data_IF_124425809875
#
_entry.id   IF_124425809875
#
_cell.length_a   1.000
_cell.length_b   1.000
_cell.length_c   1.000
_cell.angle_alpha   90.00
_cell.angle_beta   90.00
_cell.angle_gamma   90.00
#
_symmetry.space_group_name_H-M   'P 1'
#
loop_
_entity.id
_entity.type
_entity.pdbx_description
1 polymer ?
#
# COMPACT_ATOMS: atom_id res chain seq x y z
N UNK A 1 -15.96 -2.38 22.56
CA UNK A 1 -14.24 -1.40 22.16
C UNK A 1 -14.72 -0.65 21.66
N UNK A 2 -14.09 1.15 22.26
CA UNK A 2 -13.91 1.90 21.82
C UNK A 2 -12.71 2.77 21.51
N UNK A 3 -12.86 3.02 20.22
CA UNK A 3 -11.43 3.81 20.03
C UNK A 3 -11.90 5.72 19.69
N UNK A 4 -10.69 6.71 20.56
CA UNK A 4 -11.18 7.49 20.18
C UNK A 4 -11.00 7.99 18.65
N UNK A 5 -9.99 8.04 17.92
CA UNK A 5 -9.75 7.74 16.42
C UNK A 5 -9.56 6.35 15.84
N UNK A 6 -9.84 6.44 14.65
CA UNK A 6 -9.42 5.20 13.80
C UNK A 6 -8.35 5.68 12.44
N UNK A 7 -6.96 5.76 12.27
CA UNK A 7 -6.50 5.67 10.93
C UNK A 7 -6.22 4.47 9.97
N UNK A 8 -6.68 4.96 8.68
CA UNK A 8 -7.26 3.94 7.84
C UNK A 8 -5.75 4.02 7.37
N UNK A 9 -5.14 3.49 7.04
CA UNK A 9 -3.64 2.37 6.17
C UNK A 9 -2.43 3.50 7.23
N UNK A 10 -1.41 2.30 7.50
CA UNK A 10 0.16 2.85 8.31
C UNK A 10 0.91 3.21 7.28
N UNK A 11 0.57 3.93 6.39
CA UNK A 11 1.75 4.64 5.51
C UNK A 11 2.94 5.42 5.81
N UNK A 12 3.40 6.26 5.20
CA UNK A 12 4.09 7.80 5.84
C UNK A 12 3.32 8.26 7.03
N UNK A 13 2.24 8.82 6.40
CA UNK A 13 1.04 10.14 7.26
C UNK A 13 0.48 9.39 8.27
N UNK A 14 0.27 8.19 7.82
CA UNK A 14 -0.82 7.38 9.00
C UNK A 14 -0.08 7.01 9.98
N UNK A 15 1.15 6.38 9.78
CA UNK A 15 1.67 5.93 11.20
C UNK A 15 2.22 7.51 12.06
N UNK A 16 2.46 8.58 11.24
CA UNK A 16 2.42 9.20 11.82
C UNK A 16 1.85 10.24 12.69
N UNK A 17 0.76 10.27 12.09
CA UNK A 17 -0.55 10.50 12.26
C UNK A 17 -0.96 9.69 14.10
N UNK A 18 -0.75 8.18 13.69
CA UNK A 18 -1.05 7.44 14.72
C UNK A 18 -0.05 7.39 16.08
N UNK A 19 1.46 8.05 15.68
CA UNK A 19 2.43 8.01 16.59
C UNK A 19 1.62 9.33 17.31
N UNK A 20 1.55 10.59 17.16
CA UNK A 20 1.25 11.85 17.52
C UNK A 20 -0.54 11.82 18.21
N UNK A 21 -0.87 11.06 17.52
CA UNK A 21 -2.49 10.67 18.73
C UNK A 21 -2.03 10.15 19.67
N UNK A 22 -0.95 8.87 19.85
CA UNK A 22 -0.85 7.83 20.78
C UNK A 22 -0.06 8.90 22.12
N UNK A 23 1.05 9.53 21.80
CA UNK A 23 1.60 10.12 22.07
C UNK A 23 0.89 11.52 23.55
N UNK A 24 0.05 11.96 22.77
CA UNK A 24 -1.11 12.51 23.70
C UNK A 24 -1.90 12.13 24.31
N UNK A 25 -2.23 10.69 24.63
CA UNK A 25 -2.80 9.78 25.67
C UNK A 25 -4.29 8.84 24.61
N UNK A 26 -4.21 9.15 23.59
CA UNK A 26 -5.54 8.68 23.10
C UNK A 26 -5.29 7.56 22.24
N UNK A 27 -6.32 6.68 22.88
CA UNK A 27 -6.84 5.15 21.99
C UNK A 27 -7.26 5.01 20.92
N UNK A 28 -6.16 4.31 19.80
CA UNK A 28 -6.47 4.30 18.17
C UNK A 28 -5.79 3.22 17.58
N UNK A 29 -7.16 3.14 16.81
CA UNK A 29 -7.40 1.99 15.95
C UNK A 29 -6.53 1.97 14.30
N UNK A 30 -5.58 1.26 14.10
CA UNK A 30 -4.66 1.67 12.93
C UNK A 30 -5.14 0.34 12.55
N UNK A 31 -5.90 0.55 11.05
CA UNK A 31 -6.17 -0.68 10.21
C UNK A 31 -4.87 -0.56 8.60
N UNK A 32 -4.23 -1.38 8.22
CA UNK A 32 -3.86 -1.78 7.07
C UNK A 32 -3.84 -2.86 5.97
N UNK A 33 -4.04 -2.22 4.99
CA UNK A 33 -4.72 -4.07 4.21
C UNK A 33 -3.61 -4.22 3.59
N UNK A 34 -2.13 -3.68 3.34
CA UNK A 34 -0.56 -4.63 3.28
C UNK A 34 -0.74 -5.55 4.57
N UNK A 35 0.03 -6.84 4.20
CA UNK A 35 0.56 -7.62 5.66
C UNK A 35 2.23 -6.79 6.73
N UNK A 36 2.11 -7.62 7.41
CA UNK A 36 3.72 -6.76 8.07
C UNK A 36 4.51 -7.36 7.69
N UNK A 37 5.55 -5.57 8.00
CA UNK A 37 6.45 -5.69 6.83
C UNK A 37 7.66 -5.91 7.62
N UNK A 38 8.78 -6.73 7.20
CA UNK A 38 10.01 -6.51 8.32
C UNK A 38 11.16 -5.99 7.32
N UNK A 39 11.30 -4.52 7.95
CA UNK A 39 12.84 -3.77 6.92
C UNK A 39 13.81 -4.36 6.75
N UNK A 40 14.12 -4.91 7.42
CA UNK A 40 15.61 -6.15 7.17
C UNK A 40 15.18 -7.01 6.45
N UNK A 41 14.19 -7.21 5.50
CA UNK A 41 13.90 -8.12 4.40
C UNK A 41 13.51 -7.55 3.26
N UNK A 42 12.15 -6.88 3.76
CA UNK A 42 11.47 -6.27 2.69
C UNK A 42 11.64 -4.86 2.11
N UNK A 43 12.38 -4.23 2.60
CA UNK A 43 13.10 -2.65 2.48
C UNK A 43 14.40 -2.90 0.78
N UNK A 44 14.17 -2.50 0.01
CA UNK A 44 14.57 -2.59 -1.31
C UNK A 44 14.87 -1.57 -2.29
N UNK A 45 15.23 -0.47 -1.66
CA UNK A 45 15.35 0.97 -2.26
C UNK A 45 16.54 0.72 -2.20
N UNK A 46 17.83 0.14 -1.61
CA UNK A 46 18.88 -0.10 -2.02
C UNK A 46 19.87 -0.85 -3.77
N UNK A 47 18.49 -1.26 -3.38
CA UNK A 47 18.55 -2.64 -4.69
C UNK A 47 18.35 -1.77 -6.23
N UNK A 48 20.19 -1.89 -6.89
CA UNK A 48 20.14 -1.18 -7.95
C UNK A 48 19.29 -1.46 -9.20
N UNK A 49 18.67 -1.06 -10.24
CA UNK A 49 18.13 -1.40 -11.31
C UNK A 49 18.63 -2.37 -12.40
N UNK A 50 19.97 -2.36 -12.28
CA UNK A 50 20.63 -2.90 -13.27
C UNK A 50 20.30 -4.93 -12.12
N UNK A 51 20.32 -4.77 -11.23
CA UNK A 51 19.93 -5.92 -10.24
C UNK A 51 18.38 -6.99 -10.66
N UNK A 52 17.72 -5.73 -11.11
CA UNK A 52 16.87 -6.24 -11.03
C UNK A 52 15.92 -6.78 -12.31
N UNK A 53 15.33 -7.54 -12.31
CA UNK A 53 14.88 -8.76 -13.10
C UNK A 53 14.38 -7.93 -14.61
N UNK A 54 13.34 -6.78 -14.32
CA UNK A 54 12.81 -5.97 -15.87
C UNK A 54 13.77 -4.52 -15.75
N UNK A 55 14.51 -4.45 -14.71
CA UNK A 55 15.67 -3.25 -14.87
C UNK A 55 14.99 -1.95 -14.22
N UNK A 56 13.97 -2.27 -13.40
CA UNK A 56 13.16 -1.28 -12.74
C UNK A 56 11.88 -0.66 -13.58
N UNK A 57 11.38 -1.84 -15.01
CA UNK A 57 10.17 -1.63 -15.30
C UNK A 57 9.25 -2.47 -15.05
N UNK A 58 8.10 -2.50 -15.02
CA UNK A 58 6.79 -2.89 -14.32
C UNK A 58 7.01 -4.47 -15.07
N UNK A 59 6.88 -5.58 -14.37
CA UNK A 59 6.43 -7.10 -14.73
C UNK A 59 4.82 -6.45 -15.37
N UNK A 60 4.62 -6.34 -16.06
CA UNK A 60 3.51 -6.10 -17.15
C UNK A 60 2.20 -6.92 -16.99
N UNK A 61 2.80 -8.06 -17.73
CA UNK A 61 1.91 -9.36 -17.67
C UNK A 61 1.29 -9.86 -15.89
N UNK A 62 2.29 -9.52 -15.16
CA UNK A 62 1.97 -9.89 -13.60
C UNK A 62 0.70 -9.33 -13.10
N UNK A 63 1.19 -7.34 -12.84
CA UNK A 63 0.47 -6.50 -12.96
C UNK A 63 -1.06 -6.57 -13.44
N UNK A 64 -1.01 -6.99 -14.82
CA UNK A 64 -2.65 -7.05 -15.90
C UNK A 64 -3.12 -7.87 -15.01
N UNK A 65 -2.46 -8.83 -14.19
CA UNK A 65 -3.61 -10.24 -13.53
C UNK A 65 -4.01 -9.79 -12.30
N UNK A 66 -3.06 -9.15 -11.18
CA UNK A 66 -3.36 -8.95 -10.05
C UNK A 66 -3.49 -7.64 -9.97
N UNK A 67 -3.47 -6.86 -10.40
CA UNK A 67 -3.18 -5.46 -9.74
C UNK A 67 -3.52 -4.28 -11.04
N UNK A 68 -4.55 -5.21 -11.80
CA UNK A 68 -5.19 -4.18 -13.02
C UNK A 68 -5.31 -2.51 -12.90
N UNK A 69 -5.42 -2.03 -11.36
CA UNK A 69 -5.83 -0.79 -11.07
C UNK A 69 -5.01 0.17 -10.90
N UNK A 70 -4.02 -0.92 -9.65
CA UNK A 70 -3.21 -0.25 -8.72
C UNK A 70 -1.96 0.03 -9.71
N UNK A 71 -1.66 -0.91 -10.72
CA UNK A 71 -0.07 -0.81 -11.51
C UNK A 71 -0.13 0.37 -12.24
N UNK A 72 -1.24 1.20 -12.39
CA UNK A 72 -0.92 2.70 -13.00
C UNK A 72 -0.45 3.45 -11.68
N UNK A 73 -0.88 3.43 -10.87
CA UNK A 73 0.05 4.11 -9.40
C UNK A 73 1.60 4.31 -10.18
N UNK A 74 2.04 5.56 -9.78
CA UNK A 74 3.91 5.64 -9.92
C UNK A 74 4.47 4.35 -9.10
N UNK A 75 3.98 4.31 -7.46
CA UNK A 75 5.29 4.10 -7.09
C UNK A 75 5.04 1.99 -6.64
N UNK A 76 3.83 1.71 -7.85
CA UNK A 76 3.45 0.30 -8.27
C UNK A 76 4.86 -0.10 -9.31
N UNK A 77 5.99 0.00 -8.57
CA UNK A 77 6.97 -0.87 -9.76
C UNK A 77 7.34 -1.82 -9.49
N UNK A 78 8.87 -2.48 -9.72
CA UNK A 78 9.50 -3.73 -9.92
C UNK A 78 9.51 -3.24 -7.95
N UNK A 79 10.35 -2.48 -7.68
CA UNK A 79 10.83 -2.25 -6.31
C UNK A 79 9.68 -2.77 -4.91
N UNK A 80 8.81 -2.10 -5.17
CA UNK A 80 7.71 -1.49 -4.54
C UNK A 80 5.84 -2.42 -4.60
N UNK A 81 5.88 -3.05 -6.08
CA UNK A 81 4.49 -3.75 -6.24
C UNK A 81 4.55 -4.80 -5.13
N UNK A 82 5.15 -5.63 -4.55
CA UNK A 82 4.67 -6.32 -3.54
C UNK A 82 4.31 -5.52 -2.13
N UNK A 83 4.48 -4.29 -1.57
CA UNK A 83 3.37 -3.86 -0.90
C UNK A 83 2.48 -3.27 -1.09
N UNK A 84 1.44 -3.42 -2.45
CA UNK A 84 0.59 -3.25 -3.33
C UNK A 84 -0.31 -4.75 -2.39
N UNK A 85 -1.79 -4.53 -2.23
CA UNK A 85 -2.40 -5.96 -2.30
C UNK A 85 -3.06 -5.85 -3.45
N UNK A 86 -3.77 -7.39 -3.54
CA UNK A 86 -3.87 -7.88 -5.15
C UNK A 86 -5.34 -7.16 -5.00
N UNK A 87 -6.12 -6.15 -6.52
CA UNK A 87 -6.88 -5.64 -7.13
C UNK A 87 -8.00 -6.91 -7.18
N UNK A 88 -7.35 -8.23 -7.17
CA UNK A 88 -8.38 -9.48 -7.17
C UNK A 88 -9.25 -9.83 -5.98
N UNK A 89 -8.59 -10.01 -5.15
CA UNK A 89 -9.00 -9.93 -3.48
C UNK A 89 -9.38 -9.11 -3.31
N UNK A 90 -9.20 -7.82 -3.03
CA UNK A 90 -9.80 -6.40 -2.89
C UNK A 90 -10.45 -5.70 -3.92
N UNK A 91 -11.40 -6.20 -4.63
CA UNK A 91 -11.96 -5.51 -5.99
C UNK A 91 -12.94 -3.88 -5.55
N UNK A 92 -12.15 -2.82 -6.20
CA UNK A 92 -12.37 -1.82 -6.38
C UNK A 92 -13.80 -2.01 -6.66
N UNK A 93 -14.87 -0.81 -5.83
CA UNK A 93 -16.57 -0.55 -6.42
C UNK A 93 -16.04 0.87 -6.43
N UNK A 94 -17.15 1.30 -7.28
CA UNK A 94 -17.95 2.65 -7.99
C UNK A 94 -18.78 3.06 -8.01
N UNK A 95 -19.40 3.88 -7.71
CA UNK A 95 -20.63 4.46 -7.59
C UNK A 95 -21.09 4.39 -9.18
N UNK A 96 -22.13 4.05 -9.46
CA UNK A 96 -22.46 4.26 -11.15
C UNK A 96 -22.55 5.44 -10.88
N UNK A 97 -21.83 6.41 -12.37
CA UNK A 97 -22.34 7.59 -13.03
C UNK A 97 -24.12 7.41 -12.96
N UNK A 98 -24.55 8.35 -12.00
CA UNK A 98 -26.11 8.31 -12.45
C UNK A 98 -26.14 9.81 -13.82
N UNK A 99 -26.32 9.11 -14.51
CA UNK A 99 -26.55 10.01 -16.18
C UNK A 99 -27.87 10.91 -15.61
N UNK A 100 -27.59 12.32 -15.63
CA UNK A 100 -28.67 13.31 -15.25
C UNK A 100 -28.53 13.56 -16.97
#
# INVERSE_FOLDING_TARGET
MSYDAIVVGSGITGGFAAKELTERGLEILVLEAGRSIAPEHDYVEHVQPWNLRYRGLKNRRALDKSKPTQKDCYGCDEWASKFFVSDRDHPYSFQRSTST
#
